data_IF_258565125169
#
_entry.id   IF_258565125169
#
_cell.length_a   1.000
_cell.length_b   1.000
_cell.length_c   1.000
_cell.angle_alpha   90.00
_cell.angle_beta   90.00
_cell.angle_gamma   90.00
#
_symmetry.space_group_name_H-M   'P 1'
#
loop_
_entity.id
_entity.type
_entity.pdbx_description
1 polymer ?
#
# COMPACT_ATOMS: atom_id res chain seq x y z
N UNK A 1 25.00 -28.42 1.32
CA UNK A 1 24.19 -27.71 2.31
C UNK A 1 23.42 -26.67 1.52
N UNK A 2 23.54 -26.68 -0.02
CA UNK A 2 22.61 -25.54 -0.57
C UNK A 2 21.06 -25.31 -1.10
N UNK A 3 21.08 -26.80 -1.15
CA UNK A 3 19.17 -26.69 -1.18
C UNK A 3 18.29 -26.14 -0.91
N UNK A 4 18.32 -25.89 0.45
CA UNK A 4 17.23 -25.07 1.64
C UNK A 4 17.16 -23.73 1.25
N UNK A 5 18.19 -23.01 0.33
CA UNK A 5 18.00 -21.70 0.07
C UNK A 5 17.30 -20.96 -1.36
N UNK A 6 16.98 -21.91 -1.66
CA UNK A 6 15.85 -21.71 -3.07
C UNK A 6 14.53 -21.57 -2.77
N UNK A 7 14.11 -22.51 -1.98
CA UNK A 7 12.94 -22.57 -1.02
C UNK A 7 12.40 -21.79 -0.44
N UNK A 8 13.01 -21.39 0.43
CA UNK A 8 12.50 -19.91 1.25
C UNK A 8 12.75 -18.59 -0.38
N UNK A 9 13.06 -18.64 -0.98
CA UNK A 9 13.44 -17.52 -1.66
C UNK A 9 12.21 -17.55 -2.58
N UNK A 10 12.18 -18.64 -3.22
CA UNK A 10 10.31 -18.78 -3.68
C UNK A 10 9.63 -18.52 -3.06
N UNK A 11 8.85 -19.30 -1.87
CA UNK A 11 7.95 -19.04 -1.12
C UNK A 11 7.75 -17.05 -0.66
N UNK A 12 8.95 -16.69 -0.56
CA UNK A 12 8.83 -14.98 -0.46
C UNK A 12 8.43 -14.78 -1.86
N UNK A 13 9.07 -15.10 -2.80
CA UNK A 13 8.69 -14.30 -3.88
C UNK A 13 7.56 -14.53 -4.61
N UNK A 14 6.43 -15.77 -4.13
CA UNK A 14 4.98 -15.80 -4.52
C UNK A 14 4.27 -14.89 -3.71
N UNK A 15 4.65 -15.02 -2.33
CA UNK A 15 4.24 -13.99 -1.40
C UNK A 15 4.27 -12.70 -1.86
N UNK A 16 5.32 -11.76 -2.28
CA UNK A 16 5.60 -10.95 -3.12
C UNK A 16 4.36 -11.02 -4.14
N UNK A 17 4.31 -11.72 -5.21
CA UNK A 17 3.57 -11.56 -6.34
C UNK A 17 1.93 -11.60 -5.50
N UNK A 18 1.53 -12.40 -4.57
CA UNK A 18 0.27 -12.59 -3.60
C UNK A 18 -0.23 -10.80 -3.39
N UNK A 19 1.00 -10.20 -2.68
CA UNK A 19 0.44 -8.72 -2.17
C UNK A 19 0.34 -7.83 -3.44
N UNK A 20 1.02 -7.99 -4.61
CA UNK A 20 1.19 -7.53 -5.55
C UNK A 20 -0.57 -7.58 -6.48
N UNK A 21 -0.51 -8.84 -6.50
CA UNK A 21 -2.14 -8.34 -6.87
C UNK A 21 -3.24 -8.17 -6.15
N UNK A 22 -3.47 -8.34 -4.99
CA UNK A 22 -4.07 -7.84 -4.28
C UNK A 22 -4.21 -6.34 -3.64
N UNK A 23 -3.05 -5.28 -4.10
CA UNK A 23 -2.66 -4.34 -4.25
C UNK A 23 -3.25 -3.41 -6.11
N UNK A 24 -2.30 -3.82 -6.85
CA UNK A 24 -3.45 -3.79 -8.20
C UNK A 24 -4.61 -3.60 -8.12
N UNK A 25 -5.61 -4.72 -7.91
CA UNK A 25 -6.76 -4.57 -8.28
C UNK A 25 -7.76 -3.69 -7.11
N UNK A 26 -6.27 -2.79 -6.25
CA UNK A 26 -7.40 -1.97 -5.09
C UNK A 26 -7.14 -0.70 -5.59
N UNK A 27 -6.16 -0.67 -6.65
CA UNK A 27 -5.06 0.64 -7.08
C UNK A 27 -6.47 1.17 -8.19
N UNK A 28 -6.40 -0.76 -9.21
CA UNK A 28 -7.39 -0.47 -10.47
C UNK A 28 -8.97 -0.01 -10.11
N UNK A 29 -9.40 -0.72 -9.13
CA UNK A 29 -11.47 0.23 -8.32
C UNK A 29 -10.60 1.63 -8.15
N UNK A 30 -9.55 2.16 -7.80
CA UNK A 30 -9.55 3.22 -6.97
C UNK A 30 -9.64 4.31 -8.55
N UNK A 31 -9.17 3.96 -9.69
CA UNK A 31 -8.82 4.55 -11.30
C UNK A 31 -10.21 4.12 -11.57
N UNK A 32 -10.95 2.70 -11.43
CA UNK A 32 -12.26 3.01 -12.48
C UNK A 32 -13.45 3.63 -11.81
N UNK A 33 -13.79 3.91 -10.49
CA UNK A 33 -14.70 5.15 -10.08
C UNK A 33 -14.35 6.31 -11.05
N UNK A 34 -13.39 6.70 -11.44
CA UNK A 34 -13.48 8.16 -12.27
C UNK A 34 -13.75 7.56 -13.19
N UNK A 35 -13.65 6.53 -14.10
CA UNK A 35 -14.21 5.98 -15.12
C UNK A 35 -16.14 6.29 -15.29
N UNK A 36 -16.18 7.36 -17.03
CA UNK A 36 -17.55 6.85 -16.97
C UNK A 36 -18.36 5.51 -17.11
N UNK A 37 -19.24 4.63 -16.01
CA UNK A 37 -19.50 3.64 -16.22
C UNK A 37 -20.75 2.93 -17.76
N UNK A 38 -20.72 3.97 -18.91
CA UNK A 38 -20.83 3.27 -20.22
C UNK A 38 -19.60 3.92 -20.91
N UNK A 39 -19.04 3.12 -21.49
CA UNK A 39 -17.53 3.31 -22.39
C UNK A 39 -17.99 2.66 -23.66
N UNK A 40 -17.86 3.65 -24.48
CA UNK A 40 -17.53 3.21 -25.90
C UNK A 40 -16.23 2.21 -26.03
N UNK A 41 -16.33 1.49 -27.06
CA UNK A 41 -15.42 0.68 -27.31
C UNK A 41 -13.70 1.02 -27.64
N UNK A 42 -13.89 2.44 -28.16
CA UNK A 42 -12.88 3.50 -28.60
C UNK A 42 -12.50 4.00 -27.21
N UNK A 43 -13.13 4.82 -26.61
CA UNK A 43 -12.77 5.04 -25.00
C UNK A 43 -12.37 4.09 -24.34
N UNK A 44 -12.57 2.78 -24.10
CA UNK A 44 -12.25 1.16 -23.26
C UNK A 44 -10.81 1.37 -23.89
N UNK A 45 -10.28 0.83 -25.28
CA UNK A 45 -9.20 0.66 -25.74
C UNK A 45 -8.27 2.18 -25.66
N UNK A 46 -8.70 3.41 -25.21
CA UNK A 46 -7.90 4.27 -24.92
C UNK A 46 -7.19 4.17 -23.55
N UNK A 47 -8.37 4.14 -22.79
CA UNK A 47 -8.16 4.31 -21.46
C UNK A 47 -7.03 3.16 -21.17
N UNK A 48 -7.29 1.89 -21.41
CA UNK A 48 -6.60 0.63 -21.46
C UNK A 48 -5.35 1.22 -21.82
N UNK A 49 -5.25 1.61 -22.92
CA UNK A 49 -3.77 1.94 -23.67
C UNK A 49 -2.84 2.58 -22.96
N UNK A 50 -3.33 3.60 -22.29
CA UNK A 50 -2.70 4.80 -21.71
C UNK A 50 -2.48 3.96 -19.95
N UNK A 51 -3.18 3.49 -19.24
CA UNK A 51 -2.68 2.50 -18.42
C UNK A 51 -1.62 1.24 -18.56
N UNK A 52 -1.97 0.55 -19.68
CA UNK A 52 -0.51 0.17 -20.11
C UNK A 52 0.68 0.51 -20.78
N UNK A 53 0.65 1.65 -21.10
CA UNK A 53 1.46 2.95 -21.54
C UNK A 53 2.46 3.47 -20.42
N UNK A 54 1.43 3.90 -19.24
CA UNK A 54 2.04 4.28 -18.08
C UNK A 54 2.50 3.21 -17.37
N UNK A 55 1.92 1.39 -17.66
CA UNK A 55 2.85 0.80 -16.35
C UNK A 55 3.90 0.56 -17.30
N UNK A 56 3.98 0.74 -18.70
CA UNK A 56 5.26 0.01 -18.94
C UNK A 56 6.25 1.14 -19.35
N UNK A 57 5.89 2.20 -18.57
CA UNK A 57 7.04 3.78 -18.44
C UNK A 57 7.55 3.44 -16.97
N UNK A 58 6.95 2.90 -16.02
CA UNK A 58 7.25 2.96 -14.64
C UNK A 58 7.97 1.47 -14.58
N UNK A 59 7.49 0.77 -15.37
CA UNK A 59 8.45 -0.73 -15.55
C UNK A 59 9.56 -0.36 -16.49
N UNK A 60 9.44 -0.23 -17.26
CA UNK A 60 11.16 0.75 -18.31
C UNK A 60 11.62 1.74 -17.82
N UNK A 61 11.49 2.24 -16.40
CA UNK A 61 11.98 3.31 -15.81
C UNK A 61 12.78 2.49 -14.93
N UNK A 62 12.43 1.02 -14.36
CA UNK A 62 13.14 0.09 -13.57
C UNK A 62 13.55 0.84 -12.78
N UNK A 63 13.35 1.68 -11.55
CA UNK A 63 13.43 1.92 -10.01
C UNK A 63 14.54 2.75 -9.64
N UNK A 64 15.41 3.00 -10.63
CA UNK A 64 16.83 3.71 -10.75
C UNK A 64 17.50 3.04 -9.20
N UNK A 65 17.53 3.98 -8.21
CA UNK A 65 18.60 4.05 -7.15
C UNK A 65 17.81 2.75 -6.03
N UNK A 66 16.57 2.58 -6.40
CA UNK A 66 15.68 1.26 -5.40
C UNK A 66 16.39 0.32 -5.66
N UNK A 67 16.40 -0.60 -7.16
CA UNK A 67 17.03 -1.80 -7.33
C UNK A 67 18.45 -2.08 -6.16
N UNK A 68 19.36 -1.03 -6.48
CA UNK A 68 20.60 -1.21 -5.76
C UNK A 68 20.40 -1.26 -4.13
N UNK A 69 19.64 -0.71 -3.82
CA UNK A 69 18.95 -0.52 -2.41
C UNK A 69 18.26 -2.19 -1.79
N UNK A 70 17.91 -2.79 -2.91
CA UNK A 70 16.99 -4.16 -2.81
C UNK A 70 18.05 -5.08 -2.98
N UNK A 71 19.32 -5.25 -3.79
CA UNK A 71 20.38 -5.56 -3.89
C UNK A 71 21.29 -6.00 -2.75
N UNK A 72 21.72 -4.46 -2.04
CA UNK A 72 22.48 -4.23 -0.72
C UNK A 72 21.65 -5.13 0.38
N UNK A 73 20.23 -4.83 0.77
CA UNK A 73 19.68 -5.88 1.81
C UNK A 73 18.83 -6.63 1.11
N UNK A 74 19.34 -7.84 0.88
CA UNK A 74 18.54 -8.77 0.55
C UNK A 74 19.42 -9.49 1.52
N UNK A 75 19.42 -9.65 2.93
CA UNK A 75 20.21 -10.48 3.80
C UNK A 75 19.36 -11.81 3.16
N UNK A 76 19.48 -12.82 3.03
CA UNK A 76 18.50 -13.87 2.93
C UNK A 76 17.85 -14.72 4.27
N UNK A 77 18.70 -14.03 5.23
CA UNK A 77 18.05 -14.02 6.86
C UNK A 77 17.16 -13.64 7.02
N UNK A 78 16.14 -12.98 6.43
CA UNK A 78 15.09 -12.05 6.20
C UNK A 78 13.92 -12.85 5.69
N UNK A 79 13.78 -13.70 4.49
CA UNK A 79 13.04 -14.14 3.55
C UNK A 79 11.97 -14.70 4.19
N UNK A 80 11.68 -15.38 5.71
CA UNK A 80 10.68 -15.63 5.93
C UNK A 80 9.85 -14.62 6.49
N UNK A 81 9.88 -13.60 7.12
CA UNK A 81 9.57 -12.54 7.93
C UNK A 81 9.02 -11.61 6.38
N UNK A 82 9.20 -11.31 5.66
CA UNK A 82 9.04 -10.99 4.77
C UNK A 82 7.70 -11.37 4.36
N UNK A 83 7.64 -12.99 3.85
CA UNK A 83 6.52 -13.91 3.85
C UNK A 83 5.60 -13.77 4.57
N UNK A 84 5.97 -13.75 5.78
CA UNK A 84 4.80 -13.39 6.87
C UNK A 84 3.93 -12.39 6.75
N UNK A 85 4.38 -10.89 6.39
CA UNK A 85 4.38 -9.89 6.18
C UNK A 85 3.29 -9.47 5.04
N UNK A 86 3.68 -10.17 4.20
CA UNK A 86 3.21 -10.49 2.59
C UNK A 86 2.26 -11.31 2.83
N UNK A 87 1.91 -11.98 3.12
CA UNK A 87 0.80 -12.76 3.38
C UNK A 87 -0.64 -12.40 4.31
N UNK A 88 0.00 -11.69 5.37
CA UNK A 88 -1.10 -11.21 6.34
C UNK A 88 -1.42 -9.69 5.63
N UNK A 89 -0.80 -9.10 5.41
CA UNK A 89 -1.14 -7.87 4.00
C UNK A 89 -2.11 -8.21 3.15
N UNK A 90 -1.51 -9.58 2.33
CA UNK A 90 -2.19 -9.59 1.04
C UNK A 90 -3.84 -10.20 1.12
N UNK A 91 -3.58 -11.02 2.52
CA UNK A 91 -4.91 -11.60 2.79
C UNK A 91 -6.25 -10.58 3.69
N UNK A 92 -5.54 -9.37 4.01
CA UNK A 92 -6.62 -8.17 4.67
C UNK A 92 -6.83 -7.44 3.43
N UNK A 93 -5.73 -7.61 2.12
CA UNK A 93 -6.11 -6.75 1.36
C UNK A 93 -7.53 -7.52 0.58
N UNK A 94 -7.34 -8.72 0.19
CA UNK A 94 -8.59 -9.37 0.01
C UNK A 94 -9.78 -9.68 0.46
N UNK A 95 -9.78 -9.80 1.70
CA UNK A 95 -10.93 -9.84 2.64
C UNK A 95 -11.81 -8.57 2.31
N UNK A 96 -10.91 -7.46 2.89
CA UNK A 96 -11.43 -6.74 2.43
C UNK A 96 -12.43 -5.81 1.09
N UNK A 97 -11.42 -6.37 0.23
CA UNK A 97 -11.82 -6.12 -1.14
C UNK A 97 -13.56 -6.90 -1.38
N UNK A 98 -13.30 -7.88 -0.99
CA UNK A 98 -14.47 -9.21 -1.15
C UNK A 98 -15.34 -8.92 -0.14
N UNK A 99 -15.23 -8.17 1.14
CA UNK A 99 -16.44 -7.75 2.04
C UNK A 99 -17.35 -6.65 2.51
N UNK A 100 -16.11 -5.64 1.71
CA UNK A 100 -15.99 -3.74 2.29
C UNK A 100 -16.47 -3.68 0.67
N UNK A 101 -18.30 -3.01 0.88
CA UNK A 101 -18.14 -2.15 -0.65
C UNK A 101 -17.53 -0.43 -0.81
N UNK A 102 -16.76 -0.39 0.23
CA UNK A 102 -15.96 0.86 0.41
C UNK A 102 -15.18 0.90 0.31
N UNK A 103 -14.59 1.88 -0.69
CA UNK A 103 -13.08 2.08 -1.21
C UNK A 103 -12.24 2.25 0.03
N UNK A 104 -10.95 1.35 -0.38
CA UNK A 104 -10.24 1.58 0.87
C UNK A 104 -9.10 2.53 0.62
N UNK A 105 -8.73 3.40 2.10
CA UNK A 105 -7.51 4.04 2.28
C UNK A 105 -6.17 3.17 2.02
N UNK A 106 -5.42 3.75 0.72
CA UNK A 106 -4.39 2.86 0.58
C UNK A 106 -3.21 2.84 1.28
N UNK A 107 -3.17 4.67 1.74
CA UNK A 107 -2.55 5.35 2.79
C UNK A 107 -2.44 4.66 3.88
N UNK A 108 -3.52 4.19 4.49
CA UNK A 108 -3.30 3.54 6.22
C UNK A 108 -3.08 2.11 6.12
N UNK A 109 -3.33 1.59 4.92
CA UNK A 109 -2.61 0.18 4.57
C UNK A 109 -1.37 0.16 4.74
N UNK A 110 -0.76 1.04 3.86
CA UNK A 110 0.84 1.14 3.62
C UNK A 110 1.46 1.27 5.09
N UNK A 111 0.82 2.67 5.54
CA UNK A 111 1.73 2.83 6.79
C UNK A 111 1.16 1.46 7.74
N UNK A 112 0.61 0.80 7.60
CA UNK A 112 0.09 -0.42 8.56
C UNK A 112 1.40 -1.49 7.96
N UNK A 113 1.42 -1.40 7.14
CA UNK A 113 2.52 -2.51 6.24
C UNK A 113 4.30 -1.96 6.50
N UNK A 114 4.16 -1.17 6.54
CA UNK A 114 5.72 -0.46 7.04
C UNK A 114 5.74 -0.72 8.68
N UNK A 115 4.71 -0.67 9.44
CA UNK A 115 4.96 -0.96 10.81
C UNK A 115 5.18 -2.20 10.99
N UNK A 116 4.56 -3.29 10.00
CA UNK A 116 4.21 -4.71 10.72
C UNK A 116 5.07 -5.31 10.13
N UNK A 117 6.17 -4.83 8.64
CA UNK A 117 7.35 -5.18 8.26
C UNK A 117 8.26 -5.10 9.82
N UNK A 118 8.76 -3.57 10.42
CA UNK A 118 9.36 -3.29 11.35
C UNK A 118 9.24 -3.95 12.68
N UNK A 119 8.11 -4.30 12.95
CA UNK A 119 7.90 -5.45 14.11
C UNK A 119 8.03 -6.63 14.27
N UNK A 120 7.84 -7.01 13.12
CA UNK A 120 8.10 -8.99 12.65
C UNK A 120 9.39 -8.58 12.42
N UNK A 121 10.41 -8.21 12.01
CA UNK A 121 11.89 -7.53 11.78
C UNK A 121 12.35 -7.98 13.25
N UNK A 122 11.90 -6.63 13.95
CA UNK A 122 12.63 -6.57 15.81
C UNK A 122 11.87 -7.56 16.40
N UNK A 123 10.77 -8.70 15.95
CA UNK A 123 10.82 -10.01 16.86
C UNK A 123 11.53 -10.88 16.27
N UNK A 124 12.06 -11.23 15.16
CA UNK A 124 12.36 -12.40 14.76
C UNK A 124 14.26 -12.35 14.88
N UNK A 125 14.24 -11.06 15.09
CA UNK A 125 15.92 -10.59 15.34
C UNK A 125 16.58 -11.05 16.81
N UNK A 126 15.41 -10.62 17.59
CA UNK A 126 16.17 -11.04 19.36
C UNK A 126 16.78 -9.82 19.34
N UNK A 127 16.88 -8.44 18.64
CA UNK A 127 17.98 -7.61 18.82
C UNK A 127 17.29 -6.60 19.81
N UNK A 128 17.71 -6.24 21.31
CA UNK A 128 17.40 -5.67 22.77
C UNK A 128 17.14 -4.42 22.27
N UNK A 129 16.28 -3.74 20.70
CA UNK A 129 15.97 -2.64 21.10
C UNK A 129 14.26 -2.83 21.56
N UNK A 130 14.05 -2.17 21.98
CA UNK A 130 12.89 -2.15 23.32
C UNK A 130 11.84 -1.53 21.83
N UNK A 131 11.20 -2.86 21.53
CA UNK A 131 9.91 -2.84 20.85
C UNK A 131 9.00 -1.49 20.72
N UNK A 132 8.87 -0.69 22.28
CA UNK A 132 7.86 0.26 22.50
C UNK A 132 8.44 1.22 21.48
N UNK A 133 10.25 1.50 21.48
CA UNK A 133 10.63 2.64 20.63
C UNK A 133 10.42 2.52 19.04
N UNK A 134 10.44 1.63 18.07
CA UNK A 134 9.95 1.33 16.96
C UNK A 134 8.26 1.62 16.46
N UNK A 135 7.48 0.96 18.09
CA UNK A 135 5.87 1.51 17.88
C UNK A 135 5.58 2.55 18.01
N UNK A 136 6.71 3.38 18.76
CA UNK A 136 6.42 4.54 19.07
C UNK A 136 6.47 6.23 17.85
N UNK A 137 7.19 5.30 17.06
CA UNK A 137 8.06 6.10 16.16
C UNK A 137 7.05 5.72 14.86
N UNK A 138 6.45 4.63 14.82
CA UNK A 138 5.66 4.86 13.87
C UNK A 138 4.23 5.03 14.04
N UNK A 139 4.06 4.91 15.50
CA UNK A 139 2.91 5.51 15.70
C UNK A 139 2.58 7.10 15.79
N UNK A 140 3.65 8.13 15.96
CA UNK A 140 4.24 9.13 15.70
C UNK A 140 3.74 9.57 14.18
N UNK A 141 4.39 8.97 13.61
CA UNK A 141 4.03 8.77 11.85
C UNK A 141 2.55 9.14 11.61
N UNK A 142 1.63 7.65 11.97
CA UNK A 142 0.42 8.07 11.98
C UNK A 142 -0.51 8.74 12.42
N UNK A 143 0.16 9.40 13.97
CA UNK A 143 -0.66 10.27 14.69
C UNK A 143 -0.48 12.07 13.60
N UNK A 144 0.82 11.86 13.23
CA UNK A 144 0.84 13.15 12.77
C UNK A 144 0.31 13.18 11.29
N UNK A 145 0.00 12.10 10.38
CA UNK A 145 -0.53 11.69 9.22
C UNK A 145 -2.44 11.98 9.53
N UNK A 146 -2.97 11.19 11.12
CA UNK A 146 -4.22 11.57 10.69
C UNK A 146 -4.53 12.88 11.94
N UNK A 147 -3.61 13.49 12.45
CA UNK A 147 -4.09 15.13 12.31
C UNK A 147 -4.37 15.63 10.95
N UNK A 148 -3.45 16.19 10.25
CA UNK A 148 -3.43 16.59 9.07
C UNK A 148 -5.13 16.01 8.61
N UNK A 149 -5.38 14.67 8.59
CA UNK A 149 -7.42 15.00 8.14
C UNK A 149 -8.12 15.59 9.07
N UNK A 150 -7.48 15.31 10.45
CA UNK A 150 -8.71 15.82 11.45
C UNK A 150 -8.73 17.68 11.03
N UNK A 151 -7.51 18.41 10.73
CA UNK A 151 -7.58 19.33 10.87
C UNK A 151 -8.33 20.01 9.24
N UNK A 152 -8.08 19.39 8.67
CA UNK A 152 -8.69 19.78 7.07
C UNK A 152 -10.40 19.16 7.57
N UNK A 153 -10.82 18.36 8.17
CA UNK A 153 -11.72 18.02 8.88
C UNK A 153 -12.56 19.38 9.84
N UNK A 154 -11.60 20.12 10.71
CA UNK A 154 -11.75 21.16 11.62
C UNK A 154 -12.05 22.21 10.85
N UNK A 155 -11.26 22.66 9.27
CA UNK A 155 -11.59 23.65 8.90
C UNK A 155 -12.18 23.66 7.88
N UNK A 156 -13.24 22.57 7.90
CA UNK A 156 -14.19 22.19 6.53
C UNK A 156 -15.64 22.73 7.55
N UNK A 157 -15.67 22.28 8.97
CA UNK A 157 -16.54 22.42 9.58
C UNK A 157 -16.77 24.24 9.77
N UNK A 158 -15.57 24.46 10.56
CA UNK A 158 -15.60 26.11 10.70
C UNK A 158 -15.97 27.01 9.37
N UNK A 159 -15.16 26.50 8.52
CA UNK A 159 -15.87 27.12 7.11
C UNK A 159 -16.79 26.93 6.64
N UNK A 160 -17.74 26.10 6.81
CA UNK A 160 -19.56 25.24 6.85
C UNK A 160 -19.76 26.59 7.81
N UNK A 161 -19.87 26.43 9.20
CA UNK A 161 -19.95 27.43 10.27
C UNK A 161 -19.89 29.34 9.87
N UNK A 162 -19.26 29.08 9.25
CA UNK A 162 -18.82 30.75 8.50
C UNK A 162 -19.18 31.40 7.45
N UNK A 163 -19.30 30.24 6.70
CA UNK A 163 -20.46 30.57 5.61
C UNK A 163 -21.33 29.60 4.96
N UNK A 164 -22.63 29.65 6.12
CA UNK A 164 -23.66 28.64 5.58
C UNK A 164 -24.13 28.99 4.35
N UNK A 165 -24.09 28.56 3.14
CA UNK A 165 -24.92 27.97 2.05
C UNK A 165 -25.23 29.40 1.63
N UNK A 166 -24.95 30.51 0.56
CA UNK A 166 -25.08 30.94 -0.29
C UNK A 166 -25.15 29.82 -1.50
N UNK A 167 -25.42 28.87 -1.67
CA UNK A 167 -25.52 27.82 -2.52
C UNK A 167 -26.40 26.75 -2.47
N UNK A 168 -27.74 26.90 -1.94
CA UNK A 168 -28.81 26.23 -2.27
C UNK A 168 -29.33 26.86 -3.21
N UNK A 169 -28.72 27.49 -4.30
CA UNK A 169 -29.16 27.51 -5.72
C UNK A 169 -28.32 27.43 -6.93
N UNK A 170 -28.06 26.08 -7.30
CA UNK A 170 -27.92 25.33 -8.75
C UNK A 170 -27.57 24.07 -8.35
#
# INVERSE_FOLDING_TARGET
PKKTKNVGLLFQWLSTIYLWVAWLRQDAANIVIYLPRQLSILEFILAVGILVVALGIILYTNGGTIQEIVTEKSDIQWSKAATIVDLVYGTILIVFHEWSQMPMSTTWVFLGMLAGREIILNFMTFRDLPYLETFRKVGKDVLLASMGIAVSVFIFILASQIYPDTASGI
#
